data_IF_281255479816
#
_entry.id   IF_281255479816
#
_cell.length_a   1.000
_cell.length_b   1.000
_cell.length_c   1.000
_cell.angle_alpha   90.00
_cell.angle_beta   90.00
_cell.angle_gamma   90.00
#
_symmetry.space_group_name_H-M   'P 1'
#
loop_
_entity.id
_entity.type
_entity.pdbx_description
1 polymer ?
#
# COMPACT_ATOMS: atom_id res chain seq x y z
N UNK A 1 -48.81 23.12 0.36
CA UNK A 1 -47.78 24.20 0.84
C UNK A 1 -46.55 22.80 0.98
N UNK A 2 -45.47 23.35 0.87
CA UNK A 2 -43.95 22.62 0.11
C UNK A 2 -43.92 20.92 1.00
N UNK A 3 -43.66 20.09 0.51
CA UNK A 3 -42.88 19.13 0.72
C UNK A 3 -41.76 18.86 0.55
N UNK A 4 -40.85 18.68 1.71
CA UNK A 4 -39.87 18.33 1.82
C UNK A 4 -39.52 17.22 2.31
N UNK A 5 -38.92 16.76 0.84
CA UNK A 5 -38.50 15.12 1.27
C UNK A 5 -36.99 15.30 1.41
N UNK A 6 -36.66 14.37 2.74
CA UNK A 6 -35.65 14.28 3.39
C UNK A 6 -34.77 13.15 2.34
N UNK A 7 -33.74 13.82 1.52
CA UNK A 7 -33.03 13.30 0.29
C UNK A 7 -32.35 12.48 1.68
N UNK A 8 -32.40 11.24 1.77
CA UNK A 8 -31.63 10.51 1.59
C UNK A 8 -29.95 10.43 0.88
N UNK A 9 -28.82 11.01 1.68
CA UNK A 9 -27.44 11.68 0.60
C UNK A 9 -26.71 9.95 0.78
N UNK A 10 -27.45 9.07 0.19
CA UNK A 10 -26.55 7.71 -0.66
C UNK A 10 -25.09 8.45 -0.66
N UNK A 11 -24.17 9.02 -0.13
CA UNK A 11 -22.85 8.93 -0.23
C UNK A 11 -22.35 7.77 -0.68
N UNK A 12 -22.87 6.67 -1.65
CA UNK A 12 -22.27 5.76 -2.18
C UNK A 12 -20.53 6.14 -2.17
N UNK A 13 -19.28 5.95 -0.99
CA UNK A 13 -18.64 5.92 -0.97
C UNK A 13 -17.97 4.87 -2.14
N UNK A 14 -17.60 5.18 -3.63
CA UNK A 14 -17.24 4.24 -4.64
C UNK A 14 -15.96 4.64 -4.07
N UNK A 15 -15.11 4.07 -3.18
CA UNK A 15 -14.00 3.53 -3.16
C UNK A 15 -13.53 3.41 -3.72
N UNK A 16 -12.85 3.71 -5.07
CA UNK A 16 -12.49 3.21 -6.51
C UNK A 16 -11.54 2.52 -5.98
N UNK A 17 -11.53 0.85 -6.28
CA UNK A 17 -10.57 0.08 -5.99
C UNK A 17 -9.21 0.75 -7.10
N UNK A 18 -8.26 0.39 -7.09
CA UNK A 18 -7.35 1.10 -8.20
C UNK A 18 -7.30 0.18 -9.30
N UNK A 19 -7.24 0.97 -10.36
CA UNK A 19 -7.58 -0.40 -11.79
C UNK A 19 -6.14 -0.78 -11.75
N UNK A 20 -5.79 -2.39 -11.69
CA UNK A 20 -4.33 -2.64 -11.81
C UNK A 20 -5.34 -4.68 -12.42
N UNK A 21 -4.48 -5.27 -13.11
CA UNK A 21 -4.21 -6.36 -13.15
C UNK A 21 -4.64 -7.74 -11.91
N UNK A 22 -3.54 -6.84 -11.30
CA UNK A 22 -3.62 -7.71 -9.42
C UNK A 22 -3.94 -6.14 -8.52
N UNK A 23 -4.82 -6.51 -7.80
CA UNK A 23 -4.93 -5.41 -6.59
C UNK A 23 -5.11 -6.17 -5.52
N UNK A 24 -4.27 -6.14 -4.72
CA UNK A 24 -4.14 -6.62 -3.57
C UNK A 24 -4.21 -5.73 -2.11
N UNK A 25 -5.19 -6.33 -1.73
CA UNK A 25 -5.36 -5.25 -0.45
C UNK A 25 -4.60 -5.34 0.89
N UNK A 26 -4.03 -4.49 1.39
CA UNK A 26 -2.96 -4.24 2.56
C UNK A 26 -3.62 -4.02 3.93
N UNK A 27 -4.09 -4.88 4.60
CA UNK A 27 -5.03 -5.21 5.85
C UNK A 27 -4.20 -4.46 7.10
N UNK A 28 -4.90 -4.02 8.27
CA UNK A 28 -4.32 -4.29 9.23
C UNK A 28 -4.16 -5.41 10.26
N UNK A 29 -3.03 -5.86 10.88
CA UNK A 29 -2.33 -4.48 11.87
C UNK A 29 -0.98 -4.66 10.73
N UNK A 30 -0.56 -3.52 10.61
CA UNK A 30 0.76 -3.66 9.85
C UNK A 30 1.30 -3.20 10.89
N UNK A 31 2.90 -4.04 10.58
CA UNK A 31 3.79 -3.99 11.75
C UNK A 31 4.64 -3.82 11.49
N UNK A 32 5.29 -2.72 12.09
CA UNK A 32 6.21 -1.99 12.50
C UNK A 32 7.14 -3.05 12.84
N UNK A 33 8.20 -2.43 11.69
CA UNK A 33 9.66 -2.97 11.54
C UNK A 33 10.92 -1.75 12.07
N UNK A 34 10.77 -1.15 11.72
CA UNK A 34 11.55 0.32 12.26
C UNK A 34 11.92 1.82 11.89
N UNK A 35 11.56 2.40 12.88
CA UNK A 35 11.28 3.68 11.81
C UNK A 35 10.17 4.14 11.71
N UNK A 36 9.88 5.02 10.30
CA UNK A 36 8.41 4.86 9.49
C UNK A 36 8.54 3.29 8.61
N UNK A 37 9.14 2.38 8.77
CA UNK A 37 8.99 1.48 7.77
C UNK A 37 8.04 0.78 8.71
N UNK A 38 7.21 -0.25 7.92
CA UNK A 38 5.74 -0.58 8.34
C UNK A 38 5.89 -1.79 6.97
N UNK A 39 5.59 -3.25 7.39
CA UNK A 39 4.97 -4.31 6.95
C UNK A 39 3.49 -4.65 6.62
N UNK A 40 3.31 -4.30 5.18
CA UNK A 40 2.09 -4.43 4.85
C UNK A 40 1.44 -6.20 5.40
N UNK A 41 0.80 -6.50 5.54
CA UNK A 41 -0.16 -7.62 5.88
C UNK A 41 -1.12 -7.72 4.79
N UNK A 42 -0.91 -9.42 4.30
CA UNK A 42 -1.60 -9.80 3.19
C UNK A 42 -2.80 -10.87 3.97
N UNK A 43 -4.05 -10.79 2.91
CA UNK A 43 -4.92 -12.77 3.08
C UNK A 43 -3.70 -13.37 2.61
N UNK A 44 -4.22 -14.44 2.89
CA UNK A 44 -3.38 -15.57 2.42
C UNK A 44 -3.77 -16.39 0.87
N UNK A 45 -4.53 -15.31 0.50
CA UNK A 45 -4.48 -15.87 -1.20
C UNK A 45 -4.06 -14.89 -1.76
N UNK A 46 -4.10 -13.63 -1.26
CA UNK A 46 -3.45 -12.22 -1.63
C UNK A 46 -1.75 -12.70 -1.75
N UNK A 47 -1.03 -13.24 -0.22
CA UNK A 47 -0.21 -13.85 -0.18
C UNK A 47 0.36 -13.96 -1.24
N UNK A 48 -0.45 -15.61 -1.59
CA UNK A 48 0.00 -16.51 -2.72
C UNK A 48 0.69 -15.73 -4.50
N UNK A 49 -0.31 -14.88 -4.33
CA UNK A 49 -0.38 -13.97 -5.62
C UNK A 49 0.90 -13.26 -5.73
N UNK A 50 0.93 -12.40 -4.70
CA UNK A 50 2.30 -11.95 -4.48
C UNK A 50 3.42 -12.52 -4.97
N UNK A 51 3.48 -13.79 -3.94
CA UNK A 51 4.72 -14.97 -4.16
C UNK A 51 5.04 -14.84 -5.82
N UNK A 52 3.89 -14.71 -6.66
CA UNK A 52 4.16 -15.09 -8.17
C UNK A 52 4.63 -13.32 -8.70
N UNK A 53 4.52 -12.60 -8.54
CA UNK A 53 4.93 -11.53 -9.01
C UNK A 53 6.47 -11.39 -8.62
N UNK A 54 7.41 -10.67 -9.80
CA UNK A 54 8.37 -10.88 -9.43
C UNK A 54 8.82 -9.58 -8.76
N UNK A 55 9.54 -9.32 -7.69
CA UNK A 55 10.24 -8.32 -6.38
C UNK A 55 11.41 -8.35 -6.59
N UNK A 56 11.83 -7.16 -6.04
CA UNK A 56 13.29 -6.57 -6.51
C UNK A 56 14.07 -7.67 -5.25
N UNK A 57 15.79 -7.54 -5.48
CA UNK A 57 16.30 -8.30 -4.42
C UNK A 57 16.96 -6.95 -3.59
N UNK A 58 17.04 -6.76 -2.62
CA UNK A 58 17.68 -6.22 -1.11
C UNK A 58 18.70 -5.86 -1.38
N UNK A 59 19.78 -6.95 -2.05
CA UNK A 59 21.44 -6.57 -1.93
C UNK A 59 21.61 -5.66 -3.22
N UNK A 60 20.52 -5.63 -3.94
CA UNK A 60 20.79 -5.13 -5.23
C UNK A 60 19.86 -3.70 -5.51
N UNK A 61 20.65 -2.31 -5.03
CA UNK A 61 19.78 -1.03 -5.58
C UNK A 61 19.18 -0.95 -6.46
N UNK A 62 19.81 -1.48 -7.51
CA UNK A 62 19.36 -0.95 -9.21
C UNK A 62 18.55 -2.15 -9.52
N UNK A 63 17.56 -2.79 -9.03
CA UNK A 63 16.94 -3.82 -9.30
C UNK A 63 15.88 -3.22 -9.26
N UNK A 64 15.22 -3.12 -10.38
CA UNK A 64 13.18 -2.28 -10.91
C UNK A 64 12.68 -3.71 -11.02
N UNK A 65 12.77 -4.54 -10.59
CA UNK A 65 12.19 -5.88 -10.91
C UNK A 65 10.41 -5.93 -10.81
N UNK A 66 10.46 -5.26 -9.76
CA UNK A 66 8.73 -5.41 -9.02
C UNK A 66 7.88 -4.75 -9.60
N UNK A 67 6.71 -4.50 -10.40
CA UNK A 67 5.87 -3.85 -11.68
C UNK A 67 4.95 -3.51 -9.76
N UNK A 68 5.26 -3.23 -8.84
CA UNK A 68 4.18 -3.52 -7.72
C UNK A 68 4.29 -1.46 -7.45
N UNK A 69 2.95 -1.23 -7.29
CA UNK A 69 3.05 0.42 -7.16
C UNK A 69 1.92 0.09 -5.59
N UNK A 70 1.87 0.77 -4.88
CA UNK A 70 1.48 0.80 -3.70
C UNK A 70 0.54 2.26 -3.37
N UNK A 71 -0.98 2.04 -3.46
CA UNK A 71 -1.59 3.24 -3.58
C UNK A 71 -2.44 3.24 -1.45
N UNK A 72 -1.85 4.79 -1.48
CA UNK A 72 -2.83 5.16 -0.24
C UNK A 72 -3.54 5.74 -0.10
N UNK A 73 -5.08 5.17 -0.41
CA UNK A 73 -6.22 5.45 -0.20
C UNK A 73 -6.57 5.84 -2.05
N UNK A 74 -6.58 7.22 -2.62
CA UNK A 74 -6.13 7.69 -4.03
C UNK A 74 -4.97 8.41 -4.66
N UNK A 75 -3.66 7.77 -3.95
CA UNK A 75 -2.94 8.64 -4.10
C UNK A 75 -1.46 7.30 -4.01
N UNK A 76 -0.51 7.44 -5.15
CA UNK A 76 0.37 6.79 -5.53
C UNK A 76 1.32 6.74 -4.49
N UNK A 77 2.18 5.92 -3.65
CA UNK A 77 2.96 6.00 -2.81
C UNK A 77 4.45 5.97 -3.70
N UNK A 78 5.42 6.84 -3.05
CA UNK A 78 6.37 7.01 -3.95
C UNK A 78 7.03 7.36 -3.12
N UNK A 79 8.89 7.26 -3.35
CA UNK A 79 9.48 6.36 -5.00
C UNK A 79 9.15 4.81 -4.17
N UNK A 80 9.26 4.37 -5.56
CA UNK A 80 9.42 2.65 -5.30
C UNK A 80 10.59 2.28 -4.85
N UNK A 81 10.43 0.89 -5.11
CA UNK A 81 11.92 0.33 -5.09
C UNK A 81 13.19 1.09 -3.88
N UNK A 82 13.09 1.13 -2.97
CA UNK A 82 13.57 1.71 -2.03
C UNK A 82 14.18 1.06 -1.06
N UNK A 83 15.17 1.77 -0.25
CA UNK A 83 16.06 0.54 0.82
C UNK A 83 15.57 0.46 1.82
N UNK A 84 15.53 -0.62 2.57
CA UNK A 84 15.15 -0.63 3.57
C UNK A 84 15.44 0.96 4.56
N UNK A 85 16.66 1.37 4.33
CA UNK A 85 17.14 2.83 5.00
C UNK A 85 16.32 3.66 4.43
N UNK A 86 16.43 3.63 3.31
CA UNK A 86 15.09 4.73 2.74
C UNK A 86 13.91 5.18 3.82
N UNK A 87 13.13 3.87 3.61
CA UNK A 87 11.84 3.68 4.25
C UNK A 87 11.93 3.88 5.73
N UNK A 88 12.54 3.62 6.23
CA UNK A 88 12.52 3.66 7.84
C UNK A 88 12.95 4.64 8.55
N UNK A 89 13.93 5.38 7.62
CA UNK A 89 14.73 6.76 7.97
C UNK A 89 13.85 7.82 7.64
N UNK A 90 13.64 7.96 5.78
CA UNK A 90 13.05 9.23 5.24
C UNK A 90 11.68 9.08 5.35
N UNK A 91 11.08 7.57 5.31
CA UNK A 91 9.47 7.74 5.04
C UNK A 91 9.04 8.17 3.42
N UNK A 92 8.07 8.88 3.83
CA UNK A 92 7.37 9.80 2.99
C UNK A 92 7.04 9.03 1.35
N UNK A 93 6.48 7.78 1.74
CA UNK A 93 6.03 6.94 0.88
C UNK A 93 7.01 6.15 -0.14
N UNK A 94 7.76 6.18 0.35
CA UNK A 94 8.74 4.97 -0.19
C UNK A 94 8.63 3.61 0.49
N UNK A 95 8.22 2.77 -0.65
CA UNK A 95 8.27 1.48 -0.34
C UNK A 95 9.16 0.69 -1.25
N UNK A 96 9.12 -0.67 -0.77
CA UNK A 96 10.04 -1.61 -1.33
C UNK A 96 8.95 -3.38 -1.54
N UNK A 97 9.68 -3.77 -2.20
CA UNK A 97 9.04 -5.45 -2.59
C UNK A 97 9.45 -6.70 -2.44
N UNK A 98 10.02 -7.25 -1.88
CA UNK A 98 10.79 -8.68 -1.73
C UNK A 98 10.61 -9.55 -1.58
N UNK A 99 11.06 -10.77 -2.06
CA UNK A 99 10.56 -11.81 -1.90
C UNK A 99 10.58 -12.63 -0.77
N UNK A 100 9.87 -13.26 -0.42
CA UNK A 100 9.54 -14.09 1.04
C UNK A 100 9.44 -13.04 2.21
N UNK A 101 10.12 -11.98 2.30
CA UNK A 101 9.44 -10.61 3.44
C UNK A 101 8.51 -10.00 3.53
N UNK A 102 7.78 -9.65 2.06
CA UNK A 102 6.47 -9.16 1.44
C UNK A 102 6.51 -7.42 1.49
N UNK A 103 6.30 -6.57 1.87
CA UNK A 103 5.91 -5.62 1.43
C UNK A 103 6.53 -4.60 2.34
N UNK A 104 7.21 -3.69 2.14
CA UNK A 104 7.63 -2.60 3.01
C UNK A 104 7.02 -1.33 2.91
N UNK A 105 6.82 -0.63 3.14
CA UNK A 105 6.12 0.98 2.90
C UNK A 105 6.20 2.20 4.33
N UNK A 106 6.45 3.23 3.72
CA UNK A 106 5.88 4.59 4.66
C UNK A 106 4.76 4.92 4.41
N UNK A 107 4.12 5.59 4.95
CA UNK A 107 2.96 6.38 4.68
C UNK A 107 3.86 7.76 4.07
N UNK A 108 2.45 8.60 2.85
CA UNK A 108 2.80 9.64 2.64
C UNK A 108 3.32 10.81 3.29
N UNK A 109 2.91 10.65 4.58
CA UNK A 109 2.74 11.72 5.64
C UNK A 109 3.74 11.13 7.04
N UNK A 110 4.41 9.98 6.95
CA UNK A 110 5.15 9.28 8.45
C UNK A 110 3.95 9.13 9.34
N UNK A 111 2.87 9.62 9.28
CA UNK A 111 1.76 8.86 10.42
C UNK A 111 1.37 7.24 10.30
N UNK A 112 1.28 6.82 11.33
CA UNK A 112 1.23 5.23 11.63
C UNK A 112 -0.22 4.97 11.32
N UNK A 113 -0.12 3.71 9.39
CA UNK A 113 -0.64 3.60 8.95
C UNK A 113 -2.22 2.55 9.96
N UNK A 114 -1.56 2.52 11.14
CA UNK A 114 -2.76 1.71 11.63
C UNK A 114 -4.27 2.99 12.04
N UNK A 115 -3.71 4.04 12.65
CA UNK A 115 -4.37 4.83 13.11
C UNK A 115 -4.38 6.04 12.42
N UNK A 116 -3.78 6.14 10.92
CA UNK A 116 -4.72 7.11 10.09
C UNK A 116 -5.43 6.64 9.29
N UNK A 117 -6.61 6.21 9.30
CA UNK A 117 -7.78 5.17 9.40
C UNK A 117 -7.83 5.11 7.47
N UNK A 118 -6.56 5.45 6.45
CA UNK A 118 -6.15 5.21 5.28
C UNK A 118 -6.25 3.67 4.93
N UNK A 119 -6.71 3.44 3.30
CA UNK A 119 -6.87 2.53 3.13
C UNK A 119 -5.36 2.10 1.86
N UNK A 120 -4.99 1.02 2.11
CA UNK A 120 -3.62 0.70 1.43
C UNK A 120 -3.75 -0.33 0.33
N UNK A 121 -3.35 -0.35 -0.52
CA UNK A 121 -3.23 -1.41 -1.83
C UNK A 121 -2.04 -1.90 -2.71
N UNK A 122 -1.44 -2.90 -2.89
CA UNK A 122 -0.71 -3.12 -3.57
C UNK A 122 -1.15 -3.87 -5.06
N UNK A 123 -0.98 -2.54 -6.56
CA UNK A 123 -1.45 -3.04 -7.40
C UNK A 123 -0.32 -3.26 -8.13
N UNK A 124 -0.73 -4.16 -9.48
CA UNK A 124 0.22 -4.75 -10.71
C UNK A 124 -0.33 -3.77 -11.80
N UNK A 125 -0.18 -3.17 -12.56
CA UNK A 125 -0.42 -2.04 -14.00
C UNK A 125 -0.89 -3.51 -14.99
#
# INVERSE_FOLDING_TARGET
>A
MYFALATYFERSYHVSRPSGKVVLSLTPPFLRESGFAYRGALLLEDRRTLANIPSDDPNNAEDTSSPIQIWEDQALLGPGHSSFEAISKSGRGHFAHWTGRGIFFSTSDNTDPNENRRRYWAVVP
#
